data_IF_046727261960
#
_entry.id   IF_046727261960
#
_cell.length_a   1.000
_cell.length_b   1.000
_cell.length_c   1.000
_cell.angle_alpha   90.00
_cell.angle_beta   90.00
_cell.angle_gamma   90.00
#
_symmetry.space_group_name_H-M   'P 1'
#
loop_
_entity.id
_entity.type
_entity.pdbx_description
1 polymer ?
#
# COMPACT_ATOMS: atom_id res chain seq x y z
N UNK A 1 21.37 0.61 48.54
CA UNK A 1 20.32 0.12 47.47
C UNK A 1 19.46 0.96 47.02
N UNK A 2 20.01 1.68 45.80
CA UNK A 2 19.44 2.93 44.47
C UNK A 2 19.86 2.55 43.47
N UNK A 3 20.75 1.82 42.97
CA UNK A 3 21.18 1.70 41.74
C UNK A 3 20.61 0.84 41.10
N UNK A 4 20.38 -0.46 41.36
CA UNK A 4 19.89 -1.84 41.37
C UNK A 4 18.63 -1.40 40.31
N UNK A 5 17.63 -0.58 41.27
CA UNK A 5 16.43 -0.32 40.39
C UNK A 5 16.28 -0.13 39.22
N UNK A 6 17.66 1.29 39.01
CA UNK A 6 17.54 2.28 37.59
C UNK A 6 18.27 0.83 36.51
N UNK A 7 18.24 0.15 36.50
CA UNK A 7 19.93 -0.66 35.47
C UNK A 7 18.11 -1.97 35.11
N UNK A 8 16.73 -2.07 35.97
CA UNK A 8 16.00 -2.70 35.13
C UNK A 8 15.21 -2.47 34.32
N UNK A 9 14.67 -0.94 34.88
CA UNK A 9 14.21 0.17 34.10
C UNK A 9 14.67 0.01 32.82
N UNK A 10 15.90 0.39 32.14
CA UNK A 10 16.62 0.91 31.27
C UNK A 10 16.69 -0.10 30.11
N UNK A 11 16.62 -1.82 30.75
CA UNK A 11 16.66 -3.10 30.05
C UNK A 11 15.21 -3.38 29.26
N UNK A 12 13.87 -2.76 30.31
CA UNK A 12 12.35 -2.99 30.18
C UNK A 12 12.44 -2.20 28.90
N UNK A 13 13.00 -1.23 28.93
CA UNK A 13 12.63 -0.01 27.82
C UNK A 13 13.43 0.01 26.45
N UNK A 14 14.27 -1.16 26.35
CA UNK A 14 15.10 -1.70 25.66
C UNK A 14 14.19 -3.01 24.42
N UNK A 15 13.44 -3.33 25.59
CA UNK A 15 12.45 -4.36 24.94
C UNK A 15 10.88 -4.15 24.45
N UNK A 16 10.99 -2.94 24.78
CA UNK A 16 8.99 -2.27 24.47
C UNK A 16 9.77 -1.31 23.45
N UNK A 17 10.68 -1.09 22.97
CA UNK A 17 10.75 -0.10 21.40
C UNK A 17 11.25 -0.79 19.98
N UNK A 18 11.45 -2.35 20.55
CA UNK A 18 11.04 -3.47 19.37
C UNK A 18 9.95 -3.70 18.98
N UNK A 19 8.47 -2.89 18.48
CA UNK A 19 7.86 -2.98 17.87
C UNK A 19 8.18 -3.94 16.62
N UNK A 20 8.57 -5.16 16.72
CA UNK A 20 8.60 -5.94 15.49
C UNK A 20 7.74 -5.55 14.09
N UNK A 21 8.04 -4.97 13.68
CA UNK A 21 7.39 -4.45 11.89
C UNK A 21 7.16 -5.77 11.56
N UNK A 22 5.66 -5.76 11.34
CA UNK A 22 5.07 -7.18 10.42
C UNK A 22 5.32 -6.94 9.17
N UNK A 23 5.67 -8.70 8.66
CA UNK A 23 5.95 -8.61 7.43
C UNK A 23 5.24 -8.10 6.10
N UNK A 24 4.01 -7.85 6.76
CA UNK A 24 3.33 -6.76 5.94
C UNK A 24 3.35 -5.22 6.27
N UNK A 25 3.82 -4.66 6.91
CA UNK A 25 4.63 -3.51 7.12
C UNK A 25 5.99 -3.02 6.18
N UNK A 26 6.77 -4.13 6.69
CA UNK A 26 8.06 -4.15 5.49
C UNK A 26 7.80 -4.59 3.89
N UNK A 27 6.81 -4.96 3.97
CA UNK A 27 5.87 -5.24 2.55
C UNK A 27 5.27 -4.13 2.01
N UNK A 28 4.90 -2.90 2.22
CA UNK A 28 4.52 -1.86 2.20
C UNK A 28 5.08 -0.60 2.06
N UNK A 29 6.29 -0.43 2.98
CA UNK A 29 7.43 -0.01 2.80
C UNK A 29 8.34 -0.11 1.34
N UNK A 30 8.16 -1.55 0.85
CA UNK A 30 9.26 -1.59 0.09
C UNK A 30 8.55 -0.95 -1.79
N UNK A 31 7.72 -1.46 -1.43
CA UNK A 31 6.00 -1.02 -2.57
C UNK A 31 5.97 0.26 -2.63
N UNK A 32 6.57 1.32 -1.65
CA UNK A 32 6.06 2.58 -1.53
C UNK A 32 7.58 3.13 -1.81
N UNK A 33 8.81 2.46 -1.23
CA UNK A 33 9.87 2.96 -1.60
C UNK A 33 9.91 2.93 -3.37
N UNK A 34 9.95 1.03 -3.71
CA UNK A 34 9.52 1.44 -5.11
C UNK A 34 9.06 2.32 -5.89
N UNK A 35 7.85 2.58 -5.53
CA UNK A 35 6.75 3.68 -6.03
C UNK A 35 7.71 5.07 -6.30
N UNK A 36 8.07 5.27 -4.95
CA UNK A 36 8.77 6.61 -5.59
C UNK A 36 9.71 6.97 -6.24
N UNK A 37 11.00 5.83 -6.19
CA UNK A 37 11.83 5.64 -7.97
C UNK A 37 10.96 5.75 -9.00
N UNK A 38 9.73 5.60 -9.58
CA UNK A 38 9.20 5.20 -10.43
C UNK A 38 8.74 6.67 -10.69
N UNK A 39 8.17 7.49 -9.29
CA UNK A 39 7.24 8.66 -9.48
C UNK A 39 8.86 9.76 -10.24
N UNK A 40 9.86 9.27 -9.82
CA UNK A 40 11.09 10.31 -10.08
C UNK A 40 11.20 10.73 -11.72
N UNK A 41 11.36 9.05 -12.31
CA UNK A 41 11.42 9.21 -13.68
C UNK A 41 10.64 8.66 -14.43
N UNK A 42 8.86 8.97 -14.12
CA UNK A 42 7.59 8.54 -15.08
C UNK A 42 7.07 10.05 -15.50
N UNK A 43 6.70 9.91 -16.88
CA UNK A 43 6.11 10.52 -17.46
C UNK A 43 4.86 10.94 -17.08
N UNK A 44 4.60 12.34 -15.86
CA UNK A 44 3.85 13.25 -15.69
C UNK A 44 2.21 12.72 -16.47
N UNK A 45 2.17 13.03 -17.09
CA UNK A 45 1.20 13.36 -18.06
C UNK A 45 0.83 12.60 -19.51
N UNK A 46 1.28 11.61 -19.47
CA UNK A 46 1.20 10.93 -20.75
C UNK A 46 0.32 9.22 -20.46
N UNK A 47 0.22 8.94 -19.35
CA UNK A 47 -0.30 7.48 -19.20
C UNK A 47 -1.98 8.40 -18.69
N UNK A 48 -3.07 7.32 -19.26
CA UNK A 48 -4.62 7.36 -18.29
C UNK A 48 -4.44 5.93 -18.36
N UNK A 49 -4.35 6.02 -16.39
CA UNK A 49 -5.04 4.87 -16.00
C UNK A 49 -5.98 5.13 -14.83
N UNK A 50 -6.71 3.64 -14.45
CA UNK A 50 -7.79 3.94 -14.00
C UNK A 50 -7.05 3.62 -12.43
N UNK A 51 -7.90 4.68 -11.94
CA UNK A 51 -7.13 5.19 -10.44
C UNK A 51 -8.31 5.00 -9.14
N UNK A 52 -8.33 4.02 -8.72
CA UNK A 52 -9.00 3.90 -7.48
C UNK A 52 -8.48 5.15 -6.90
N UNK A 53 -9.50 6.26 -5.70
CA UNK A 53 -9.90 6.77 -4.55
C UNK A 53 -9.97 6.56 -3.47
N UNK A 54 -9.47 7.10 -2.36
CA UNK A 54 -10.01 6.37 -1.29
C UNK A 54 -11.45 6.80 -0.45
N UNK A 55 -11.89 7.80 -1.63
CA UNK A 55 -13.37 8.28 -1.58
C UNK A 55 -14.17 7.11 -2.59
N UNK A 56 -13.80 6.62 -3.57
CA UNK A 56 -14.15 5.67 -4.17
C UNK A 56 -14.58 4.64 -3.49
N UNK A 57 -13.69 3.89 -2.52
CA UNK A 57 -13.78 2.94 -2.03
C UNK A 57 -14.66 2.54 -0.51
N UNK A 58 -15.25 1.87 -1.18
CA UNK A 58 -16.46 1.17 -0.37
C UNK A 58 -15.85 0.13 0.61
N UNK A 59 -16.20 -0.20 2.24
CA UNK A 59 -15.58 -0.92 3.29
C UNK A 59 -15.49 -2.35 2.76
N UNK A 60 -13.98 -2.87 3.07
CA UNK A 60 -13.69 -4.04 1.99
C UNK A 60 -13.08 -4.33 0.86
N UNK A 61 -13.16 -2.95 0.06
CA UNK A 61 -12.97 -3.22 -1.75
C UNK A 61 -11.19 -2.88 -1.35
N UNK A 62 -10.49 -3.15 -0.27
CA UNK A 62 -8.89 -2.77 -0.09
C UNK A 62 -8.22 -3.45 -1.16
N UNK A 63 -8.29 -4.62 -0.82
CA UNK A 63 -7.95 -5.57 -2.10
C UNK A 63 -8.07 -5.37 -3.42
N UNK A 64 -9.32 -5.47 -3.96
CA UNK A 64 -9.90 -5.13 -5.40
C UNK A 64 -8.86 -3.58 -5.59
N UNK A 65 -8.71 -2.66 -4.73
CA UNK A 65 -8.23 -1.53 -4.94
C UNK A 65 -6.34 -1.72 -6.26
N UNK A 66 -6.12 -2.75 -4.59
CA UNK A 66 -4.35 -2.51 -5.08
C UNK A 66 -3.74 -3.79 -6.31
N UNK A 67 -5.40 -5.07 -6.76
CA UNK A 67 -5.71 -5.57 -7.48
C UNK A 67 -5.08 -4.11 -9.22
N UNK A 68 -6.13 -3.27 -8.56
CA UNK A 68 -6.37 -2.56 -9.72
C UNK A 68 -4.91 -1.34 -10.17
N UNK A 69 -4.42 -1.29 -9.22
CA UNK A 69 -2.76 -0.43 -8.94
C UNK A 69 -1.85 -1.40 -9.52
N UNK A 70 -2.06 -2.66 -9.44
CA UNK A 70 -1.24 -3.73 -9.87
C UNK A 70 -1.05 -4.31 -11.49
N UNK A 71 -2.21 -3.75 -11.89
CA UNK A 71 -2.50 -4.27 -13.30
C UNK A 71 -2.27 -2.57 -13.36
N UNK A 72 -2.47 -1.82 -13.46
CA UNK A 72 -2.38 -0.43 -14.41
C UNK A 72 -0.81 0.03 -14.02
N UNK A 73 0.12 -0.10 -12.75
CA UNK A 73 1.24 0.34 -12.70
C UNK A 73 2.32 -0.09 -13.92
N UNK A 74 1.83 -1.20 -14.68
CA UNK A 74 2.90 -1.51 -15.64
C UNK A 74 2.70 -0.83 -17.41
N UNK A 75 1.51 0.38 -17.08
CA UNK A 75 1.29 0.99 -18.08
C UNK A 75 2.19 2.15 -17.74
N UNK A 76 2.68 2.62 -16.96
CA UNK A 76 3.20 3.83 -16.76
C UNK A 76 4.49 3.77 -17.67
N UNK A 77 4.61 5.19 -18.23
CA UNK A 77 5.27 5.18 -19.45
C UNK A 77 6.55 5.90 -18.42
N UNK A 78 7.55 5.73 -18.94
CA UNK A 78 8.65 6.12 -18.06
C UNK A 78 9.51 6.98 -18.96
N UNK A 79 9.83 8.36 -18.50
CA UNK A 79 11.16 9.46 -19.31
C UNK A 79 12.48 8.69 -19.69
N UNK A 80 12.65 7.21 -18.79
CA UNK A 80 13.71 6.86 -18.55
C UNK A 80 13.80 5.19 -18.55
N UNK A 81 14.03 4.48 -20.05
CA UNK A 81 14.25 2.91 -19.63
C UNK A 81 14.86 2.50 -19.35
N UNK A 82 15.35 2.23 -17.49
CA UNK A 82 16.58 1.69 -17.01
C UNK A 82 15.87 -0.13 -16.52
N UNK A 83 16.84 -1.43 -16.80
CA UNK A 83 16.50 -2.68 -16.21
C UNK A 83 16.39 -2.20 -14.53
N UNK A 84 16.66 -1.93 -14.10
CA UNK A 84 16.30 -1.44 -11.99
C UNK A 84 14.75 -0.59 -12.67
N UNK A 85 13.99 0.28 -13.32
CA UNK A 85 12.83 0.84 -13.16
C UNK A 85 12.14 -0.11 -14.01
N UNK A 86 12.20 -0.87 -14.77
CA UNK A 86 11.20 -2.18 -15.25
C UNK A 86 11.08 -3.02 -13.59
N UNK A 87 12.43 -3.55 -13.26
CA UNK A 87 12.27 -4.38 -11.72
C UNK A 87 11.05 -3.81 -10.87
N UNK A 88 11.73 -2.64 -10.74
CA UNK A 88 10.76 -1.32 -9.86
C UNK A 88 8.98 -1.77 -10.16
N UNK A 89 8.48 -1.54 -11.04
CA UNK A 89 7.34 -2.01 -11.80
C UNK A 89 6.90 -3.14 -11.96
N UNK A 90 7.41 -4.04 -11.72
CA UNK A 90 7.14 -5.98 -11.32
C UNK A 90 7.11 -6.04 -10.17
N UNK A 91 8.19 -5.44 -9.04
CA UNK A 91 8.20 -5.50 -7.94
C UNK A 91 7.00 -4.58 -6.91
N UNK A 92 6.15 -3.51 -7.45
CA UNK A 92 4.96 -2.93 -7.01
C UNK A 92 4.21 -4.05 -7.49
N UNK A 93 3.99 -4.22 -8.95
CA UNK A 93 2.53 -5.40 -9.40
C UNK A 93 2.62 -6.33 -8.35
N UNK A 94 3.89 -7.02 -8.40
CA UNK A 94 3.65 -8.56 -7.78
C UNK A 94 3.42 -8.28 -5.83
N UNK A 95 3.68 -7.31 -5.37
CA UNK A 95 3.75 -7.39 -4.02
C UNK A 95 2.45 -6.64 -3.63
N UNK A 96 2.41 -5.67 -4.12
CA UNK A 96 0.77 -4.51 -3.69
C UNK A 96 -0.23 -5.77 -3.20
N UNK A 97 -0.40 -6.50 -4.28
CA UNK A 97 -1.98 -7.42 -3.89
C UNK A 97 -1.65 -8.27 -2.41
N UNK A 98 -0.23 -8.61 -2.71
CA UNK A 98 -0.23 -10.12 -1.90
C UNK A 98 -0.03 -10.13 -0.38
N UNK A 99 -0.61 -8.93 -0.11
CA UNK A 99 -0.16 -8.94 1.86
C UNK A 99 -1.24 -7.89 2.29
N UNK A 100 -2.61 -7.94 2.19
CA UNK A 100 -3.41 -7.30 3.09
C UNK A 100 -3.94 -7.93 3.59
N UNK A 101 -3.58 -8.92 4.46
CA UNK A 101 -3.94 -9.72 5.33
C UNK A 101 -4.90 -9.54 6.53
N UNK A 102 -4.40 -8.33 7.24
CA UNK A 102 -4.98 -7.43 8.37
C UNK A 102 -6.91 -6.54 7.69
N UNK A 103 -6.68 -6.42 6.22
CA UNK A 103 -7.53 -5.66 6.51
C UNK A 103 -8.78 -6.65 5.88
N UNK A 104 -8.55 -8.34 5.59
CA UNK A 104 -9.57 -8.76 5.37
C UNK A 104 -9.79 -9.92 6.46
N UNK A 105 -9.38 -9.53 7.60
CA UNK A 105 -9.80 -9.88 8.82
C UNK A 105 -10.70 -9.06 9.26
N UNK A 106 -10.44 -7.49 9.23
CA UNK A 106 -11.33 -6.54 9.89
C UNK A 106 -12.76 -6.39 8.78
N UNK A 107 -12.63 -7.18 7.51
CA UNK A 107 -13.69 -6.71 6.57
C UNK A 107 -14.13 -8.21 6.59
N UNK A 108 -13.63 -9.12 7.32
CA UNK A 108 -14.44 -10.90 7.31
C UNK A 108 -15.61 -10.16 8.42
N UNK A 109 -15.23 -9.23 9.76
CA UNK A 109 -15.87 -9.69 10.93
C UNK A 109 -17.26 -7.93 10.31
N UNK A 110 -16.70 -7.28 9.68
CA UNK A 110 -17.60 -6.37 9.04
C UNK A 110 -18.68 -7.32 8.10
N UNK A 111 -18.54 -8.05 7.16
CA UNK A 111 -19.31 -8.60 6.19
C UNK A 111 -20.23 -9.24 7.31
N UNK A 112 -19.39 -10.52 8.40
CA UNK A 112 -20.51 -11.04 9.29
C UNK A 112 -21.21 -10.17 10.11
N UNK A 113 -21.18 -9.06 11.04
CA UNK A 113 -21.92 -8.32 11.64
C UNK A 113 -22.30 -7.58 10.67
N UNK A 114 -22.25 -7.21 9.76
CA UNK A 114 -23.38 -5.78 9.14
C UNK A 114 -24.31 -6.94 8.01
N UNK A 115 -23.84 -8.34 7.51
CA UNK A 115 -24.15 -8.50 6.43
C UNK A 115 -24.04 -7.94 5.39
N UNK A 116 -22.89 -6.96 4.80
CA UNK A 116 -22.81 -6.38 3.88
C UNK A 116 -21.97 -7.14 3.06
N UNK A 117 -23.01 -7.62 1.49
CA UNK A 117 -21.67 -7.95 0.11
C UNK A 117 -21.15 -6.80 -0.18
N UNK A 118 -19.58 -7.17 -0.18
CA UNK A 118 -18.93 -6.25 -0.57
C UNK A 118 -19.05 -6.02 -2.44
N UNK A 119 -19.90 -4.99 -2.50
CA UNK A 119 -20.06 -5.07 -4.01
C UNK A 119 -18.79 -4.30 -4.71
N UNK A 120 -17.54 -4.71 -4.92
CA UNK A 120 -16.49 -3.71 -4.98
C UNK A 120 -16.46 -3.74 -6.76
N UNK A 121 -15.93 -2.27 -7.19
CA UNK A 121 -15.82 -1.81 -8.25
C UNK A 121 -14.84 -2.77 -9.39
N UNK A 122 -15.12 -2.67 -10.46
CA UNK A 122 -14.04 -3.30 -11.28
C UNK A 122 -13.05 -2.06 -11.74
N UNK A 123 -11.81 -2.81 -12.48
CA UNK A 123 -10.82 -1.77 -12.65
C UNK A 123 -11.08 -0.72 -13.56
N UNK A 124 -11.44 -1.29 -14.44
CA UNK A 124 -11.97 -0.19 -15.50
C UNK A 124 -13.22 0.91 -15.13
N UNK A 125 -13.98 0.99 -14.09
CA UNK A 125 -14.94 1.54 -13.97
C UNK A 125 -14.31 2.80 -12.49
N UNK A 126 -13.40 2.71 -12.35
CA UNK A 126 -12.66 3.60 -11.46
C UNK A 126 -12.45 4.89 -12.88
N UNK A 127 -12.13 6.40 -12.66
CA UNK A 127 -12.07 7.01 -13.26
C UNK A 127 -10.71 7.24 -13.80
N UNK A 128 -10.08 6.85 -15.20
CA UNK A 128 -8.63 7.57 -15.47
C UNK A 128 -8.59 8.84 -15.46
N UNK A 129 -6.91 8.76 -15.26
CA UNK A 129 -5.90 9.88 -14.49
C UNK A 129 -4.79 9.69 -15.12
N UNK A 130 -3.51 10.98 -15.16
CA UNK A 130 -2.45 10.89 -15.35
C UNK A 130 -1.58 10.63 -14.35
N UNK A 131 -0.19 10.08 -15.20
CA UNK A 131 0.22 9.07 -14.56
C UNK A 131 0.74 9.69 -12.76
N UNK A 132 0.61 11.03 -12.86
CA UNK A 132 1.12 11.85 -11.40
C UNK A 132 -0.26 11.67 -10.71
N UNK A 133 -1.71 11.62 -11.10
CA UNK A 133 -2.44 11.67 -10.33
C UNK A 133 -2.67 10.20 -9.90
N UNK A 134 -2.49 8.82 -10.79
CA UNK A 134 -2.52 7.40 -10.37
C UNK A 134 -1.44 7.11 -9.57
N UNK A 135 0.10 7.59 -9.41
CA UNK A 135 0.88 7.52 -8.06
C UNK A 135 0.38 8.46 -6.83
N UNK A 136 -0.19 9.17 -6.88
CA UNK A 136 -0.48 10.34 -5.78
C UNK A 136 -1.48 9.04 -4.41
N UNK A 137 -2.46 8.72 -5.89
CA UNK A 137 -3.88 8.25 -5.24
C UNK A 137 -3.44 6.84 -4.56
N UNK A 138 -2.18 6.06 -5.36
CA UNK A 138 -1.66 5.07 -5.05
C UNK A 138 -1.08 5.01 -3.74
N UNK A 139 -0.09 5.91 -3.85
CA UNK A 139 0.83 6.54 -2.14
C UNK A 139 -0.77 6.65 -1.14
N UNK A 140 -1.29 7.53 -1.35
CA UNK A 140 -2.33 7.96 -0.30
C UNK A 140 -2.55 6.39 -0.01
N UNK A 141 -3.35 5.64 -0.81
CA UNK A 141 -4.26 4.29 -0.31
C UNK A 141 -3.09 3.39 0.81
N UNK A 142 -2.18 3.31 0.17
CA UNK A 142 -0.87 2.71 0.63
C UNK A 142 -0.42 3.07 1.78
N UNK A 143 -0.55 4.32 2.24
CA UNK A 143 0.21 4.90 3.49
C UNK A 143 -1.36 5.07 4.70
N UNK A 144 -2.92 4.99 4.23
CA UNK A 144 -4.22 4.59 4.71
C UNK A 144 -3.70 3.25 5.31
N UNK A 145 -3.26 2.22 4.79
CA UNK A 145 -3.31 0.62 5.17
C UNK A 145 -1.75 0.88 6.11
N UNK A 146 -1.18 1.68 5.87
CA UNK A 146 0.17 1.86 6.64
C UNK A 146 -0.24 2.05 8.11
N UNK A 147 -0.75 3.28 8.24
CA UNK A 147 -1.43 3.75 9.45
C UNK A 147 -2.34 2.94 9.83
N UNK A 148 -3.19 2.05 9.42
CA UNK A 148 -4.36 1.31 10.08
C UNK A 148 -3.69 0.19 10.96
N UNK A 149 -2.39 -0.58 10.82
CA UNK A 149 -1.72 -1.34 10.97
C UNK A 149 -0.81 -1.02 12.36
N UNK A 150 -0.11 0.62 12.63
CA UNK A 150 0.84 0.85 13.23
C UNK A 150 -0.06 0.87 14.57
#
# INVERSE_FOLDING_TARGET
MKASVCVLFAVACWFVSKAEQSPTQLTLKKVMKELEKINKVMDKNASLLYSPTTNDLKDCCIRSALECFSSQVMNLKLTEYKPTHIRSLKSIARESPKRVIVSVWLCLLLIVWKNIEAQCKSCESYSQVNSQMFVQNFQTLLQKIYASQA
#
